data_IF_259053190136
#
_entry.id   IF_259053190136
#
_cell.length_a   1.000
_cell.length_b   1.000
_cell.length_c   1.000
_cell.angle_alpha   90.00
_cell.angle_beta   90.00
_cell.angle_gamma   90.00
#
_symmetry.space_group_name_H-M   'P 1'
#
loop_
_entity.id
_entity.type
_entity.pdbx_description
1 polymer ?
#
# COMPACT_ATOMS: atom_id res chain seq x y z
N UNK A 1 -23.39 15.50 7.99
CA UNK A 1 -24.37 15.11 8.79
C UNK A 1 -23.34 13.65 8.57
N UNK A 2 -22.66 13.24 9.59
CA UNK A 2 -21.94 11.59 10.04
C UNK A 2 -23.09 10.53 10.27
N UNK A 3 -23.49 9.73 9.53
CA UNK A 3 -24.38 8.42 9.82
C UNK A 3 -23.75 7.87 10.38
N UNK A 4 -23.56 7.22 11.89
CA UNK A 4 -23.31 6.21 12.69
C UNK A 4 -24.04 4.89 12.26
N UNK A 5 -23.40 3.77 11.97
CA UNK A 5 -24.30 2.11 12.01
C UNK A 5 -23.87 2.06 12.70
N UNK A 6 -24.47 0.59 13.32
CA UNK A 6 -23.80 -0.68 14.31
C UNK A 6 -24.85 -1.37 14.09
N UNK A 7 -24.30 -2.23 13.53
CA UNK A 7 -25.56 -3.44 13.24
C UNK A 7 -24.59 -5.08 12.78
N UNK A 8 -24.88 -6.21 13.05
CA UNK A 8 -24.37 -6.93 13.08
C UNK A 8 -23.64 -7.47 11.40
N UNK A 9 -23.21 -7.78 10.75
CA UNK A 9 -22.51 -8.17 9.35
C UNK A 9 -23.41 -7.36 8.13
N UNK A 10 -21.72 -6.55 7.73
CA UNK A 10 -22.18 -5.15 6.91
C UNK A 10 -21.55 -5.48 5.41
N UNK A 11 -23.08 -5.53 4.63
CA UNK A 11 -23.02 -5.34 3.63
C UNK A 11 -23.12 -3.92 2.96
N UNK A 12 -22.01 -3.21 2.58
CA UNK A 12 -21.91 -1.92 2.35
C UNK A 12 -22.51 -1.79 0.49
N UNK A 13 -23.76 -1.58 0.45
CA UNK A 13 -24.04 -0.85 -1.00
C UNK A 13 -24.26 0.57 -0.98
N UNK A 14 -23.03 1.13 -1.50
CA UNK A 14 -22.85 2.82 -1.57
C UNK A 14 -23.21 3.28 -3.18
N UNK A 15 -24.73 2.74 -3.61
CA UNK A 15 -25.04 3.49 -5.35
C UNK A 15 -24.55 4.72 -4.60
N UNK A 16 -23.89 5.64 -5.43
CA UNK A 16 -24.06 7.06 -5.95
C UNK A 16 -24.39 7.87 -4.35
N UNK A 17 -23.42 7.63 -3.33
CA UNK A 17 -23.73 8.64 -2.57
C UNK A 17 -22.60 10.17 -2.34
N UNK A 18 -22.72 11.29 -2.07
CA UNK A 18 -22.16 12.14 -2.00
C UNK A 18 -21.96 12.53 -0.71
N UNK A 19 -22.10 11.93 0.33
CA UNK A 19 -21.76 11.81 1.56
C UNK A 19 -20.98 10.99 2.36
N UNK A 20 -19.84 12.04 2.72
CA UNK A 20 -19.70 10.62 3.69
C UNK A 20 -20.11 9.58 4.35
N UNK A 21 -19.53 8.57 4.59
CA UNK A 21 -19.62 7.10 5.26
C UNK A 21 -18.75 6.83 6.99
N UNK A 22 -19.15 6.81 7.59
CA UNK A 22 -18.33 6.21 8.75
C UNK A 22 -18.99 5.03 9.10
N UNK A 23 -18.02 3.91 8.75
CA UNK A 23 -18.70 2.68 9.74
C UNK A 23 -17.69 1.95 10.68
N UNK A 24 -17.94 1.78 12.40
CA UNK A 24 -16.92 1.34 13.19
C UNK A 24 -18.09 0.02 13.14
N UNK A 25 -17.66 -1.27 13.12
CA UNK A 25 -17.70 -2.69 13.36
C UNK A 25 -16.66 -3.63 13.86
N UNK A 26 -16.82 -4.73 14.55
CA UNK A 26 -16.24 -6.29 15.23
C UNK A 26 -16.36 -6.85 13.77
N UNK A 27 -17.44 -6.83 13.38
CA UNK A 27 -17.34 -8.03 11.74
C UNK A 27 -16.66 -7.70 10.68
N UNK A 28 -17.16 -8.49 10.26
CA UNK A 28 -16.36 -8.27 8.76
C UNK A 28 -17.59 -7.16 7.86
N UNK A 29 -17.05 -6.82 6.82
CA UNK A 29 -17.23 -5.81 6.06
C UNK A 29 -17.35 -6.19 4.58
N UNK A 30 -18.30 -6.39 3.53
CA UNK A 30 -18.44 -6.45 2.56
C UNK A 30 -19.01 -5.28 2.10
N UNK A 31 -17.94 -4.54 0.70
CA UNK A 31 -18.38 -3.90 -0.14
C UNK A 31 -18.61 -4.30 -1.32
N UNK A 32 -20.41 -4.07 -1.70
CA UNK A 32 -20.52 -5.16 -2.85
C UNK A 32 -21.04 -4.43 -4.19
N UNK A 33 -21.39 -2.91 -3.91
CA UNK A 33 -21.75 -2.24 -5.25
C UNK A 33 -21.12 -0.91 -5.07
N UNK A 34 -21.08 -0.42 -6.27
CA UNK A 34 -20.98 0.77 -6.56
C UNK A 34 -19.19 1.44 -6.84
N UNK A 35 -19.20 2.70 -7.82
CA UNK A 35 -18.25 3.48 -7.42
C UNK A 35 -18.08 3.88 -5.68
N UNK A 36 -17.68 3.61 -5.20
CA UNK A 36 -17.07 4.05 -4.06
C UNK A 36 -16.22 4.81 -3.54
N UNK A 37 -17.10 6.12 -2.84
CA UNK A 37 -16.07 7.38 -2.35
C UNK A 37 -16.24 7.81 -1.04
N UNK A 38 -15.13 8.47 -0.23
CA UNK A 38 -14.97 9.13 0.94
C UNK A 38 -15.64 8.55 2.02
N UNK A 39 -15.40 7.12 1.92
CA UNK A 39 -16.29 6.38 3.01
C UNK A 39 -14.68 5.85 4.26
N UNK A 40 -14.68 6.06 5.64
CA UNK A 40 -14.25 5.54 6.39
C UNK A 40 -14.71 4.01 7.29
N UNK A 41 -13.77 3.23 6.74
CA UNK A 41 -14.49 1.55 7.51
C UNK A 41 -13.09 1.79 8.58
N UNK A 42 -13.54 1.33 10.06
CA UNK A 42 -13.27 0.53 10.52
C UNK A 42 -13.45 -0.34 11.27
N UNK A 43 -12.89 -2.04 11.02
CA UNK A 43 -13.93 -3.54 11.16
C UNK A 43 -12.32 -4.17 12.24
N UNK A 44 -12.89 -5.03 13.36
CA UNK A 44 -12.25 -5.81 13.86
C UNK A 44 -12.05 -6.74 12.98
N UNK A 45 -12.90 -7.34 11.49
CA UNK A 45 -13.20 -8.70 10.95
C UNK A 45 -12.54 -7.71 9.65
N UNK A 46 -12.41 -8.62 8.12
CA UNK A 46 -12.13 -8.66 7.02
C UNK A 46 -12.64 -7.04 6.48
N UNK A 47 -12.04 -6.77 5.85
CA UNK A 47 -12.95 -5.77 4.51
C UNK A 47 -12.64 -6.13 3.45
N UNK A 48 -14.32 -6.44 3.06
CA UNK A 48 -13.95 -8.17 1.45
C UNK A 48 -14.45 -6.48 0.34
N UNK A 49 -13.62 -6.54 -0.72
CA UNK A 49 -13.84 -5.54 -1.57
C UNK A 49 -14.38 -6.02 -2.90
N UNK A 50 -15.64 -6.92 -2.56
CA UNK A 50 -16.61 -7.24 -3.78
C UNK A 50 -16.78 -6.47 -4.48
N UNK A 51 -16.17 -5.42 -5.49
CA UNK A 51 -16.85 -4.39 -6.22
C UNK A 51 -15.85 -4.89 -7.68
N UNK A 52 -16.61 -4.05 -8.57
CA UNK A 52 -16.28 -4.24 -9.92
C UNK A 52 -15.64 -2.46 -10.10
N UNK A 53 -15.37 -1.86 -9.18
CA UNK A 53 -15.17 -0.07 -9.73
C UNK A 53 -13.76 0.60 -8.72
N UNK A 54 -14.21 1.85 -8.69
CA UNK A 54 -13.89 2.74 -8.15
C UNK A 54 -13.41 2.98 -6.75
N UNK A 55 -12.71 2.52 -5.28
CA UNK A 55 -12.85 3.25 -4.58
C UNK A 55 -11.60 4.12 -4.14
N UNK A 56 -12.44 5.00 -3.54
CA UNK A 56 -11.84 6.51 -3.70
C UNK A 56 -12.10 7.32 -2.56
N UNK A 57 -10.62 8.07 -2.13
CA UNK A 57 -10.41 9.21 -1.00
C UNK A 57 -11.01 8.40 -0.07
N UNK A 58 -10.94 7.13 0.05
CA UNK A 58 -11.27 6.50 1.42
C UNK A 58 -10.42 6.11 2.55
N UNK A 59 -11.02 5.82 4.19
CA UNK A 59 -10.12 4.85 4.58
C UNK A 59 -10.65 3.56 5.11
N UNK A 60 -9.58 2.53 5.08
CA UNK A 60 -10.08 1.74 5.41
C UNK A 60 -8.91 0.93 6.77
N UNK A 61 -9.35 0.62 7.85
CA UNK A 61 -8.22 -0.01 9.08
C UNK A 61 -9.19 -1.32 9.69
N UNK A 62 -7.91 -2.25 9.66
CA UNK A 62 -8.47 -3.43 10.16
C UNK A 62 -7.50 -4.37 10.26
N UNK A 63 -7.31 -5.03 12.20
CA UNK A 63 -6.45 -5.96 12.30
C UNK A 63 -6.33 -7.25 11.55
N UNK A 64 -7.44 -7.17 10.54
CA UNK A 64 -6.99 -8.16 9.49
C UNK A 64 -6.72 -8.22 7.97
N UNK A 65 -7.57 -8.54 7.23
CA UNK A 65 -7.30 -8.62 5.65
C UNK A 65 -8.31 -7.34 5.04
N UNK A 66 -7.45 -6.88 4.41
CA UNK A 66 -8.05 -5.83 2.92
C UNK A 66 -8.04 -7.07 2.06
N UNK A 67 -9.70 -7.86 1.60
CA UNK A 67 -9.75 -8.88 0.51
C UNK A 67 -10.17 -8.36 -0.86
N UNK A 68 -9.71 -8.60 -1.90
CA UNK A 68 -10.08 -8.54 -3.61
C UNK A 68 -9.96 -9.71 -4.13
N UNK A 69 -10.61 -10.84 -3.90
CA UNK A 69 -10.57 -12.32 -4.27
C UNK A 69 -11.21 -12.49 -6.00
N UNK A 70 -13.00 -12.31 -5.39
CA UNK A 70 -13.75 -13.24 -6.10
C UNK A 70 -14.63 -12.31 -7.32
N UNK A 71 -14.55 -11.26 -7.36
CA UNK A 71 -15.52 -10.29 -8.63
C UNK A 71 -14.56 -9.64 -9.50
N UNK A 72 -13.65 -8.96 -9.51
CA UNK A 72 -13.74 -7.94 -10.38
C UNK A 72 -12.11 -7.06 -10.69
N UNK A 73 -11.80 -6.63 -11.90
CA UNK A 73 -10.45 -5.46 -11.62
C UNK A 73 -11.02 -4.23 -10.57
N UNK A 74 -10.19 -4.01 -10.06
CA UNK A 74 -10.49 -3.03 -8.68
C UNK A 74 -9.63 -1.58 -9.02
N UNK A 75 -10.05 -0.34 -8.94
CA UNK A 75 -9.36 0.52 -9.09
C UNK A 75 -9.36 1.71 -7.20
N UNK A 76 -8.25 1.66 -6.89
CA UNK A 76 -7.89 2.36 -5.66
C UNK A 76 -7.32 4.02 -5.54
N UNK A 77 -8.16 4.36 -5.78
CA UNK A 77 -7.55 6.30 -5.62
C UNK A 77 -7.36 6.86 -4.52
N UNK A 78 -6.64 7.86 -3.51
CA UNK A 78 -6.42 8.03 -2.48
C UNK A 78 -6.84 7.25 -1.68
N UNK A 79 -6.45 6.03 -1.73
CA UNK A 79 -7.11 5.41 -0.72
C UNK A 79 -5.63 5.03 0.48
N UNK A 80 -6.41 4.93 1.96
CA UNK A 80 -5.41 4.85 3.07
C UNK A 80 -5.85 3.89 3.49
N UNK A 81 -5.33 2.75 3.79
CA UNK A 81 -5.34 1.30 4.57
C UNK A 81 -4.36 1.30 5.87
N UNK A 82 -4.82 0.42 6.67
CA UNK A 82 -4.18 0.60 7.48
C UNK A 82 -4.60 -1.09 8.04
N UNK A 83 -3.84 -2.11 7.63
CA UNK A 83 -4.15 -3.75 7.58
C UNK A 83 -3.24 -4.66 8.32
N UNK A 84 -3.26 -5.71 8.29
CA UNK A 84 -2.88 -7.04 8.58
C UNK A 84 -1.86 -7.05 7.31
N UNK A 85 -2.40 -7.43 6.17
CA UNK A 85 -2.30 -7.77 4.92
C UNK A 85 -3.57 -6.78 3.51
N UNK A 86 -2.78 -6.76 2.67
CA UNK A 86 -3.38 -6.74 1.53
C UNK A 86 -4.13 -8.23 0.55
N UNK A 87 -4.83 -8.60 0.15
CA UNK A 87 -4.68 -9.97 -0.76
C UNK A 87 -5.84 -9.51 -1.88
N UNK A 88 -5.07 -9.07 -2.88
CA UNK A 88 -5.80 -8.82 -3.84
C UNK A 88 -5.58 -9.55 -4.98
N UNK A 89 -6.31 -10.47 -5.41
CA UNK A 89 -5.70 -11.43 -6.28
C UNK A 89 -6.56 -11.52 -7.56
N UNK A 90 -7.05 -9.99 -7.85
CA UNK A 90 -7.23 -9.81 -9.00
C UNK A 90 -6.84 -8.30 -9.37
N UNK A 91 -6.69 -8.33 -10.71
CA UNK A 91 -6.11 -6.42 -11.44
C UNK A 91 -6.64 -5.63 -10.50
N UNK A 92 -5.79 -5.29 -9.90
CA UNK A 92 -6.15 -4.00 -9.11
C UNK A 92 -4.97 -2.87 -9.34
N UNK A 93 -5.84 -1.69 -9.89
CA UNK A 93 -4.53 -0.49 -9.93
C UNK A 93 -4.75 0.53 -8.70
N UNK A 94 -3.43 0.95 -8.36
CA UNK A 94 -3.58 1.87 -7.77
C UNK A 94 -3.21 3.34 -7.98
N UNK A 95 -3.55 4.13 -7.15
CA UNK A 95 -3.01 5.19 -7.52
C UNK A 95 -3.60 5.97 -5.90
N UNK A 96 -2.25 7.08 -6.01
CA UNK A 96 -2.10 7.61 -4.46
C UNK A 96 -2.51 6.85 -3.24
N UNK A 97 -2.48 7.71 -2.07
CA UNK A 97 -2.81 6.83 -0.63
C UNK A 97 -1.51 6.30 -0.12
N UNK A 98 -1.82 5.65 0.95
CA UNK A 98 -0.85 5.23 1.79
C UNK A 98 -1.71 3.61 2.41
N UNK A 99 -0.77 3.06 2.18
CA UNK A 99 -0.95 1.66 2.17
C UNK A 99 0.08 1.13 3.80
N UNK A 100 -0.47 0.89 4.58
CA UNK A 100 0.23 0.78 6.36
C UNK A 100 0.02 -0.67 6.58
N UNK A 101 1.23 -1.96 6.17
CA UNK A 101 0.71 -2.93 6.08
C UNK A 101 1.92 -3.33 7.18
N UNK A 102 0.86 -4.27 8.26
CA UNK A 102 1.88 -5.06 9.72
C UNK A 102 1.57 -6.58 9.59
N UNK A 103 2.66 -7.53 9.44
CA UNK A 103 2.22 -8.62 9.92
C UNK A 103 2.90 -9.78 10.72
N UNK A 104 3.27 -10.86 10.89
CA UNK A 104 4.16 -11.49 11.28
C UNK A 104 4.96 -12.62 10.10
N UNK A 105 5.75 -11.58 9.53
CA UNK A 105 7.04 -12.92 8.25
C UNK A 105 7.51 -13.85 9.64
N UNK A 106 7.27 -15.24 9.50
CA UNK A 106 8.43 -15.79 9.86
C UNK A 106 9.95 -15.62 8.88
N UNK A 107 10.74 -15.94 9.50
CA UNK A 107 12.42 -15.42 9.41
C UNK A 107 12.78 -16.27 7.71
N UNK A 108 12.02 -16.60 6.95
CA UNK A 108 12.14 -16.52 5.50
C UNK A 108 10.89 -16.34 4.67
N UNK A 109 11.36 -15.32 4.08
CA UNK A 109 10.83 -14.99 2.42
C UNK A 109 9.70 -16.08 1.68
N UNK A 110 9.04 -16.36 1.07
CA UNK A 110 8.77 -16.87 0.06
C UNK A 110 7.10 -16.55 -0.01
N UNK A 111 6.98 -16.81 -2.03
CA UNK A 111 6.34 -16.35 -2.44
C UNK A 111 4.99 -17.62 -2.07
N UNK A 112 4.82 -17.94 -0.94
CA UNK A 112 3.77 -19.06 -1.20
C UNK A 112 3.13 -18.79 0.61
N UNK A 113 3.97 -18.11 1.66
CA UNK A 113 3.49 -17.68 3.13
C UNK A 113 2.14 -17.35 2.35
N UNK A 114 1.35 -18.01 3.51
CA UNK A 114 -0.34 -17.68 3.82
C UNK A 114 -0.66 -16.31 4.32
N UNK A 115 -0.13 -15.83 4.94
CA UNK A 115 0.54 -14.67 5.42
C UNK A 115 1.30 -13.40 4.77
N UNK A 116 1.38 -13.66 3.85
CA UNK A 116 1.66 -12.86 3.01
C UNK A 116 0.65 -11.11 2.04
N UNK A 117 0.87 -10.51 2.25
CA UNK A 117 0.28 -9.05 1.09
C UNK A 117 0.13 -9.98 -0.31
N UNK A 118 -0.92 -9.59 -1.27
CA UNK A 118 -0.48 -10.34 -2.47
C UNK A 118 -1.32 -8.98 -3.29
N UNK A 119 -0.46 -8.35 -4.38
CA UNK A 119 -1.05 -7.26 -4.94
C UNK A 119 -0.96 -8.31 -6.59
N UNK A 120 -1.80 -8.35 -6.95
CA UNK A 120 -2.09 -8.87 -9.03
C UNK A 120 -2.74 -7.38 -9.49
N UNK A 121 -1.88 -7.05 -10.24
CA UNK A 121 -1.51 -5.75 -11.13
C UNK A 121 -1.98 -5.68 -12.43
N UNK A 122 -2.44 -4.47 -13.27
CA UNK A 122 -2.20 -4.56 -14.80
C UNK A 122 -1.38 -3.49 -15.07
N UNK A 123 -1.13 -2.43 -14.38
CA UNK A 123 -0.71 -1.23 -14.31
C UNK A 123 0.67 -1.07 -13.48
N UNK A 124 1.13 0.34 -13.49
CA UNK A 124 2.33 0.59 -12.14
C UNK A 124 1.59 0.92 -11.32
N UNK A 125 2.27 1.05 -10.08
CA UNK A 125 1.30 1.05 -9.08
C UNK A 125 2.38 2.79 -8.06
N UNK A 126 1.01 3.62 -8.25
CA UNK A 126 1.46 4.99 -8.51
C UNK A 126 1.49 5.57 -9.40
N UNK A 127 2.04 6.57 -9.29
CA UNK A 127 2.21 7.40 -10.81
C UNK A 127 3.17 8.88 -10.51
N UNK A 128 3.79 9.43 -11.17
CA UNK A 128 4.49 10.90 -10.44
C UNK A 128 3.28 11.89 -9.98
N UNK A 129 1.94 11.73 -10.54
CA UNK A 129 0.95 12.92 -10.19
C UNK A 129 0.47 12.32 -8.40
N UNK A 130 0.47 11.07 -8.53
CA UNK A 130 -0.46 10.41 -7.47
C UNK A 130 0.77 8.87 -6.81
N UNK A 131 1.45 9.50 -6.63
CA UNK A 131 2.51 8.60 -5.88
C UNK A 131 2.11 8.37 -4.23
N UNK A 132 2.24 6.74 -4.59
CA UNK A 132 1.88 5.85 -3.40
C UNK A 132 2.93 5.69 -1.99
N UNK A 133 2.37 5.95 -0.81
CA UNK A 133 3.16 5.67 0.57
C UNK A 133 3.30 3.91 0.80
N UNK A 134 4.05 3.04 0.81
CA UNK A 134 3.66 2.05 1.60
C UNK A 134 4.96 1.91 2.21
N UNK A 135 4.00 1.67 3.72
CA UNK A 135 4.75 1.29 4.93
C UNK A 135 4.42 0.01 5.50
N UNK A 136 5.38 -0.87 5.60
CA UNK A 136 5.47 -2.37 5.79
C UNK A 136 6.53 -2.78 6.60
N UNK A 137 5.50 -3.02 8.13
CA UNK A 137 6.04 -3.46 9.61
C UNK A 137 6.15 -4.62 9.81
N UNK A 138 7.38 -5.37 9.43
CA UNK A 138 7.40 -7.32 9.98
C UNK A 138 6.50 -7.94 8.64
N UNK A 139 6.29 -7.59 7.40
CA UNK A 139 5.72 -7.92 6.62
C UNK A 139 5.69 -8.54 5.04
N UNK A 140 5.02 -8.90 4.19
CA UNK A 140 5.88 -10.12 2.85
C UNK A 140 4.74 -8.98 2.01
N UNK A 141 5.18 -8.46 1.07
CA UNK A 141 4.28 -8.17 -0.27
C UNK A 141 4.79 -8.34 -1.26
N UNK A 142 3.97 -9.35 -2.00
CA UNK A 142 4.47 -10.25 -3.30
C UNK A 142 3.22 -8.59 -4.47
N UNK A 143 4.05 -8.59 -5.33
CA UNK A 143 3.63 -7.94 -6.23
C UNK A 143 3.73 -8.35 -7.56
N UNK A 144 2.65 -8.90 -8.08
CA UNK A 144 2.69 -9.74 -9.62
C UNK A 144 1.98 -8.96 -10.76
N UNK A 145 2.45 -9.03 -12.10
CA UNK A 145 2.11 -7.95 -13.45
C UNK A 145 1.80 -6.63 -12.95
N UNK A 146 2.05 -5.76 -14.29
CA UNK A 146 3.06 -6.05 -15.76
C UNK A 146 4.83 -6.40 -14.92
N UNK A 147 5.26 -7.04 -15.77
CA UNK A 147 6.74 -7.14 -15.84
C UNK A 147 7.33 -6.12 -16.73
N UNK A 148 8.39 -5.16 -16.48
CA UNK A 148 8.59 -4.88 -15.28
C UNK A 148 7.29 -3.79 -14.65
N UNK A 149 7.53 -3.97 -13.25
CA UNK A 149 6.26 -3.39 -12.18
C UNK A 149 7.28 -2.40 -12.07
N UNK A 150 6.52 -0.67 -12.62
CA UNK A 150 6.94 0.72 -12.16
C UNK A 150 5.80 0.78 -10.39
N UNK A 151 6.89 1.20 -9.41
CA UNK A 151 6.34 1.59 -7.98
C UNK A 151 6.66 3.19 -7.92
N UNK A 152 5.77 4.04 -8.16
CA UNK A 152 5.83 5.44 -7.63
C UNK A 152 5.84 5.84 -6.72
N UNK A 153 6.79 6.01 -5.45
CA UNK A 153 6.14 6.21 -4.12
C UNK A 153 7.45 6.10 -3.24
N UNK A 154 7.24 6.18 -1.84
CA UNK A 154 7.88 5.74 -1.04
C UNK A 154 7.80 4.46 -0.54
N UNK A 155 8.71 4.12 -0.37
CA UNK A 155 8.54 2.16 0.15
C UNK A 155 9.22 2.43 1.50
N UNK A 156 8.60 2.09 2.64
CA UNK A 156 9.18 1.95 3.66
C UNK A 156 9.25 0.71 4.52
N UNK A 157 10.24 0.19 4.48
CA UNK A 157 10.26 -1.71 5.22
C UNK A 157 10.49 -1.67 6.75
N UNK A 158 10.19 -2.02 7.69
CA UNK A 158 10.63 -1.94 9.05
C UNK A 158 10.48 -2.87 9.49
N UNK A 159 11.77 -3.48 10.23
CA UNK A 159 11.23 -5.14 10.78
C UNK A 159 11.93 -6.51 9.70
N UNK A 160 11.52 -7.41 9.40
CA UNK A 160 11.52 -8.54 8.47
C UNK A 160 10.61 -8.42 7.74
N UNK A 161 11.13 -7.92 6.73
CA UNK A 161 9.83 -7.07 5.79
C UNK A 161 10.81 -7.99 4.49
N UNK A 162 10.08 -7.63 3.85
CA UNK A 162 10.54 -8.62 1.99
C UNK A 162 9.18 -8.06 1.22
N UNK A 163 9.64 -7.92 -0.03
CA UNK A 163 9.09 -7.75 -1.36
C UNK A 163 9.07 -8.43 -2.54
N UNK A 164 8.43 -10.03 -2.82
CA UNK A 164 8.49 -10.74 -3.77
C UNK A 164 8.04 -10.51 -5.45
N UNK A 165 9.05 -10.47 -6.13
CA UNK A 165 8.71 -9.81 -7.45
C UNK A 165 9.35 -10.07 -8.68
N UNK A 166 9.25 -10.00 -9.91
CA UNK A 166 9.98 -10.38 -11.05
C UNK A 166 9.64 -9.05 -11.80
N UNK A 167 11.50 -7.98 -11.89
CA UNK A 167 11.71 -7.00 -12.32
C UNK A 167 10.89 -5.60 -11.73
N UNK A 168 10.83 -5.16 -10.60
CA UNK A 168 10.35 -3.73 -9.97
C UNK A 168 11.16 -2.93 -10.33
N UNK A 169 11.11 -1.79 -10.92
CA UNK A 169 11.77 -0.68 -10.55
C UNK A 169 10.71 0.65 -9.45
N UNK A 170 11.77 0.84 -8.63
CA UNK A 170 11.22 1.88 -7.24
C UNK A 170 11.78 3.25 -7.92
N UNK A 171 11.06 4.29 -8.13
CA UNK A 171 11.05 5.89 -8.85
C UNK A 171 10.62 6.64 -7.45
N UNK A 172 11.49 7.00 -6.91
CA UNK A 172 11.10 7.32 -5.71
C UNK A 172 11.90 7.20 -4.42
N UNK A 173 11.78 7.03 -2.82
CA UNK A 173 12.04 6.78 -1.46
C UNK A 173 12.10 4.96 -1.48
N UNK A 174 13.09 4.12 -1.36
CA UNK A 174 13.16 3.29 -0.87
C UNK A 174 14.36 3.00 0.64
N UNK A 175 13.38 2.81 1.56
CA UNK A 175 13.59 2.61 2.84
C UNK A 175 13.82 1.18 3.75
N UNK A 176 14.89 0.29 3.96
CA UNK A 176 14.69 -0.85 4.29
C UNK A 176 15.56 -0.37 5.81
N UNK A 177 14.48 -1.03 6.93
CA UNK A 177 15.03 -0.94 7.99
C UNK A 177 15.32 -2.38 8.72
N UNK A 178 16.08 -3.18 7.86
CA UNK A 178 15.66 -4.65 8.65
C UNK A 178 16.39 -5.17 10.36
N UNK A 179 16.26 -6.09 10.87
CA UNK A 179 16.91 -6.56 11.78
C UNK A 179 18.47 -7.31 11.08
N UNK A 180 19.82 -7.22 11.80
CA UNK A 180 20.85 -7.47 11.40
C UNK A 180 20.70 -9.06 10.61
N UNK A 181 20.37 -9.66 11.50
CA UNK A 181 20.10 -11.56 11.15
C UNK A 181 18.73 -11.61 10.26
N UNK A 182 18.32 -10.80 9.40
CA UNK A 182 16.46 -11.07 8.36
C UNK A 182 18.06 -11.57 7.20
N UNK A 183 17.68 -13.36 7.00
CA UNK A 183 17.96 -13.29 5.58
C UNK A 183 16.90 -12.82 5.06
N UNK A 184 17.13 -11.44 4.52
CA UNK A 184 16.59 -11.60 2.78
C UNK A 184 16.10 -12.11 2.09
N UNK A 185 15.47 -13.69 1.85
CA UNK A 185 15.42 -14.05 0.46
C UNK A 185 15.00 -13.42 -0.78
N UNK A 186 15.84 -12.18 -0.68
CA UNK A 186 14.87 -11.44 -1.88
C UNK A 186 15.76 -12.08 -3.05
N UNK A 187 15.15 -12.54 -3.25
CA UNK A 187 15.05 -12.49 -4.85
C UNK A 187 14.78 -11.18 -5.42
N UNK A 188 15.55 -10.34 -5.35
CA UNK A 188 15.87 -9.18 -6.05
C UNK A 188 16.78 -10.15 -7.56
N UNK A 189 15.76 -10.70 -8.24
CA UNK A 189 16.32 -11.05 -9.74
C UNK A 189 17.04 -10.09 -10.40
N UNK A 190 17.00 -10.52 -11.79
CA UNK A 190 17.72 -9.40 -12.83
C UNK A 190 16.59 -8.75 -13.05
N UNK A 191 16.96 -7.20 -12.92
CA UNK A 191 15.76 -5.90 -13.59
C UNK A 191 15.47 -5.27 -12.52
N UNK A 192 15.71 -5.53 -10.73
CA UNK A 192 15.94 -4.03 -9.76
C UNK A 192 16.23 -3.19 -10.19
N UNK A 193 15.53 -2.22 -10.11
CA UNK A 193 16.09 -0.78 -10.47
C UNK A 193 15.09 0.29 -8.98
N UNK A 194 16.28 0.90 -8.49
CA UNK A 194 15.71 2.46 -8.35
C UNK A 194 16.40 3.58 -8.91
N UNK A 195 15.16 4.47 -8.89
CA UNK A 195 15.54 6.12 -9.19
C UNK A 195 15.32 6.46 -8.16
N UNK A 196 15.75 7.33 -7.39
CA UNK A 196 15.16 8.71 -7.04
C UNK A 196 14.36 9.68 -7.50
N UNK A 197 13.57 10.38 -6.80
CA UNK A 197 12.56 11.22 -7.64
C UNK A 197 12.10 12.08 -6.37
N UNK A 198 12.75 13.22 -6.07
CA UNK A 198 12.43 14.42 -5.73
C UNK A 198 10.93 14.94 -5.62
N UNK A 199 10.66 15.32 -6.47
CA UNK A 199 9.25 15.39 -6.71
C UNK A 199 8.25 14.48 -6.34
N UNK A 200 8.78 13.30 -6.11
CA UNK A 200 7.72 12.25 -5.16
C UNK A 200 7.57 12.78 -3.98
N UNK A 201 8.46 13.07 -3.40
CA UNK A 201 8.42 13.67 -1.99
C UNK A 201 7.71 14.67 -1.70
N UNK A 202 8.36 15.85 -2.53
CA UNK A 202 7.42 17.10 -2.82
C UNK A 202 5.39 16.67 -2.63
N UNK A 203 5.33 15.77 -3.68
CA UNK A 203 3.62 15.67 -3.51
C UNK A 203 3.26 14.63 -2.26
N UNK A 204 4.19 14.10 -1.78
CA UNK A 204 3.82 13.26 -0.47
C UNK A 204 3.56 14.02 0.83
N UNK A 205 4.63 15.24 0.98
CA UNK A 205 4.98 16.12 1.88
C UNK A 205 3.31 17.25 2.21
N UNK A 206 3.24 17.05 0.98
CA UNK A 206 1.61 18.28 0.97
C UNK A 206 0.18 17.23 1.32
N UNK A 207 0.41 16.03 1.28
CA UNK A 207 -0.49 15.08 2.26
C UNK A 207 -0.33 14.61 3.35
N UNK A 208 0.87 14.60 3.73
CA UNK A 208 1.38 13.58 4.63
C UNK A 208 2.45 14.65 5.56
N UNK A 209 1.60 15.09 6.56
CA UNK A 209 2.57 16.03 7.27
C UNK A 209 4.57 14.99 8.23
N UNK A 210 4.29 14.17 8.29
CA UNK A 210 5.19 13.55 8.71
C UNK A 210 6.47 13.19 7.59
N UNK A 211 5.81 13.47 6.26
CA UNK A 211 6.82 12.93 5.12
C UNK A 211 7.34 14.39 5.34
N UNK A 212 8.47 14.07 5.49
CA UNK A 212 9.26 15.65 5.47
C UNK A 212 10.12 15.91 4.01
N UNK A 213 10.17 17.12 3.79
CA UNK A 213 11.22 17.47 3.09
C UNK A 213 12.84 17.68 3.43
N UNK A 214 13.86 17.38 2.87
CA UNK A 214 15.04 17.76 2.80
C UNK A 214 15.42 18.98 2.06
N UNK A 215 15.61 20.10 3.49
CA UNK A 215 15.73 21.23 3.00
C UNK A 215 17.15 21.67 2.41
N UNK A 216 17.66 20.52 2.45
CA UNK A 216 19.45 20.60 2.20
C UNK A 216 19.75 19.69 0.93
N UNK A 217 18.56 18.96 0.13
CA UNK A 217 18.87 18.39 -1.33
C UNK A 217 18.67 19.90 -2.49
N UNK A 218 19.10 19.99 -3.35
CA UNK A 218 18.60 20.66 -4.36
C UNK A 218 18.31 19.90 -5.05
N UNK A 219 17.28 20.59 -6.25
CA UNK A 219 16.00 19.73 -6.50
C UNK A 219 17.03 18.74 -7.98
N UNK A 220 16.66 17.08 -7.80
CA UNK A 220 17.07 15.90 -8.59
C UNK A 220 18.37 16.17 -8.37
N UNK A 221 19.18 15.54 -7.36
CA UNK A 221 20.05 15.15 -7.41
C UNK A 221 20.39 14.00 -9.06
N UNK A 222 21.32 14.06 -9.61
CA UNK A 222 21.89 13.06 -10.99
C UNK A 222 22.11 11.84 -10.48
N UNK A 223 21.67 10.74 -11.38
CA UNK A 223 21.69 9.77 -10.90
C UNK A 223 22.93 9.14 -10.63
N UNK A 224 24.28 9.50 -10.30
CA UNK A 224 25.10 8.85 -9.86
C UNK A 224 25.42 9.36 -8.60
N UNK A 225 24.89 10.17 -8.24
CA UNK A 225 24.51 10.08 -6.30
C UNK A 225 23.62 9.93 -5.62
N UNK A 226 23.31 8.41 -5.65
CA UNK A 226 22.36 7.67 -4.81
C UNK A 226 22.97 6.69 -4.18
N UNK A 227 23.41 6.78 -2.88
CA UNK A 227 23.59 6.43 -1.32
C UNK A 227 23.41 7.45 -0.86
N UNK A 228 21.70 7.11 -0.12
CA UNK A 228 21.57 7.96 1.04
C UNK A 228 22.30 6.96 2.12
N UNK A 229 23.33 6.68 2.44
CA UNK A 229 23.09 6.01 3.62
C UNK A 229 23.19 6.76 4.81
N UNK A 230 22.03 6.39 5.63
CA UNK A 230 21.59 7.75 6.46
C UNK A 230 22.06 6.37 7.45
N UNK A 231 23.04 6.59 8.09
CA UNK A 231 23.58 6.01 9.38
C UNK A 231 22.53 7.09 10.24
N UNK A 232 21.53 6.75 10.82
CA UNK A 232 20.77 7.57 11.75
C UNK A 232 21.28 7.32 13.17
N UNK A 233 22.82 7.79 13.81
CA UNK A 233 23.13 7.98 15.41
C UNK A 233 22.10 8.57 15.42
N UNK A 234 21.23 8.40 16.54
CA UNK A 234 20.31 9.42 17.36
C UNK A 234 20.93 10.13 17.99
N UNK A 235 20.60 11.49 17.96
CA UNK A 235 20.81 12.40 19.16
C UNK A 235 19.18 12.91 19.66
#
# INVERSE_FOLDING_TARGET
>A
MLLLLVIDLYNINVKNRDEPLALYTTQNVNITAGPVRAIRVVSQGDINLQISSIVSNSTLITPNSIVNDSHNNLTLEELNVFARRVNFTRTTIIRGGMFYLFGYVESVCNSGDPDSSRIETSADIGTLDNPVLFIMVNSNLRVVNPSPIRFHGVFFAEGPTCIVYSNIRFIGISIWNEPNNFVNVDELASGFYIQFNYGIINTLNTKYWFVRKFECIRDDPLPYAQVIQTYHSSY
#
